data_IF_288099505183
#
_entry.id   IF_288099505183
#
_cell.length_a   1.000
_cell.length_b   1.000
_cell.length_c   1.000
_cell.angle_alpha   90.00
_cell.angle_beta   90.00
_cell.angle_gamma   90.00
#
_symmetry.space_group_name_H-M   'P 1'
#
loop_
_entity.id
_entity.type
_entity.pdbx_description
1 polymer ?
#
# COMPACT_ATOMS: atom_id res chain seq x y z
N UNK A 1 8.17 -12.80 3.16
CA UNK A 1 7.45 -13.29 4.16
C UNK A 1 8.85 -13.15 5.37
N UNK A 2 9.95 -13.55 5.10
CA UNK A 2 10.90 -13.26 6.26
C UNK A 2 11.28 -12.68 7.12
N UNK A 3 10.88 -11.03 6.29
CA UNK A 3 10.67 -10.09 7.68
C UNK A 3 9.84 -9.95 8.63
N UNK A 4 8.98 -10.92 8.99
CA UNK A 4 7.63 -11.01 9.91
C UNK A 4 9.06 -11.89 11.15
N UNK A 5 9.55 -12.61 10.35
CA UNK A 5 10.23 -13.46 11.43
C UNK A 5 11.52 -12.80 12.32
N UNK A 6 11.79 -11.39 11.75
CA UNK A 6 12.81 -10.96 12.48
C UNK A 6 12.44 -10.38 13.74
N UNK A 7 13.24 -10.25 14.62
CA UNK A 7 13.19 -9.48 15.71
C UNK A 7 12.46 -7.86 15.68
N UNK A 8 12.40 -7.23 16.49
CA UNK A 8 11.74 -6.13 16.36
C UNK A 8 12.54 -4.98 16.02
N UNK A 9 14.49 -5.04 16.78
CA UNK A 9 15.19 -4.10 16.05
C UNK A 9 15.58 -4.23 14.52
N UNK A 10 15.35 -5.27 14.05
CA UNK A 10 16.12 -5.36 12.78
C UNK A 10 14.06 -5.42 11.81
N UNK A 11 13.43 -4.93 12.28
CA UNK A 11 12.00 -5.15 11.64
C UNK A 11 12.06 -2.96 11.94
N UNK A 12 12.31 -2.41 12.85
CA UNK A 12 12.61 -0.79 13.15
C UNK A 12 13.85 -0.47 12.40
N UNK A 13 14.53 -0.88 12.14
CA UNK A 13 15.57 -0.64 11.40
C UNK A 13 15.58 -0.57 9.91
N UNK A 14 14.83 -1.45 9.44
CA UNK A 14 14.21 -1.72 7.95
C UNK A 14 13.23 -0.04 8.04
N UNK A 15 12.17 0.03 9.09
CA UNK A 15 11.68 0.80 9.09
C UNK A 15 12.34 2.43 9.04
N UNK A 16 13.25 2.26 9.44
CA UNK A 16 14.36 3.67 9.29
C UNK A 16 14.51 3.92 8.03
N UNK A 17 15.35 2.55 7.88
CA UNK A 17 16.05 2.80 6.37
C UNK A 17 14.81 3.63 5.11
N UNK A 18 13.89 2.92 5.21
CA UNK A 18 12.72 3.06 4.43
C UNK A 18 12.51 4.87 3.88
N UNK A 19 11.99 4.80 5.64
CA UNK A 19 12.07 6.36 5.75
C UNK A 19 13.07 6.89 4.99
N UNK A 20 14.66 7.06 5.31
CA UNK A 20 15.38 7.50 4.77
C UNK A 20 15.86 7.61 2.91
N UNK A 21 15.39 6.32 2.26
CA UNK A 21 15.29 6.05 1.13
C UNK A 21 13.65 7.06 0.68
N UNK A 22 13.03 6.79 0.94
CA UNK A 22 11.66 8.00 0.83
C UNK A 22 12.33 9.32 0.44
N UNK A 23 13.13 10.03 1.73
CA UNK A 23 13.08 11.37 1.88
C UNK A 23 14.60 11.60 0.85
N UNK A 24 15.25 10.83 0.35
CA UNK A 24 16.45 10.55 -0.77
C UNK A 24 15.44 10.69 -1.57
N UNK A 25 14.65 9.99 -2.18
CA UNK A 25 14.21 10.17 -3.44
C UNK A 25 13.20 11.03 -3.79
N UNK A 26 12.58 11.69 -2.35
CA UNK A 26 11.75 12.83 -2.77
C UNK A 26 12.61 14.06 -2.73
N UNK A 27 13.81 14.05 -2.40
CA UNK A 27 14.50 15.13 -2.56
C UNK A 27 14.99 15.20 -3.93
N UNK A 28 15.63 14.05 -4.87
CA UNK A 28 15.99 14.15 -5.83
C UNK A 28 14.85 13.84 -7.08
N UNK A 29 13.60 14.19 -6.79
CA UNK A 29 12.70 14.21 -8.00
C UNK A 29 12.95 12.32 -8.67
N UNK A 30 13.39 11.76 -7.59
CA UNK A 30 12.86 10.32 -8.23
C UNK A 30 11.68 9.69 -7.96
N UNK A 31 10.83 10.02 -8.86
CA UNK A 31 9.30 9.44 -8.51
C UNK A 31 8.69 8.05 -8.87
N UNK A 32 9.65 7.37 -9.74
CA UNK A 32 9.19 5.89 -9.44
C UNK A 32 9.78 4.90 -8.38
N UNK A 33 10.60 5.41 -8.06
CA UNK A 33 11.63 4.84 -6.65
C UNK A 33 10.76 5.54 -5.29
N UNK A 34 10.19 6.80 -5.62
CA UNK A 34 9.77 7.35 -4.55
C UNK A 34 8.24 6.61 -4.12
N UNK A 35 7.50 6.71 -5.42
CA UNK A 35 6.63 5.35 -5.75
C UNK A 35 6.37 4.17 -4.88
N UNK A 36 7.78 3.74 -5.27
CA UNK A 36 7.34 2.28 -4.86
C UNK A 36 8.06 2.31 -3.13
N UNK A 37 9.21 2.91 -3.06
CA UNK A 37 9.72 3.17 -1.52
C UNK A 37 7.65 3.58 -0.55
N UNK A 38 7.11 4.08 -0.85
CA UNK A 38 5.96 4.32 -0.16
C UNK A 38 5.17 3.08 -0.26
N UNK A 39 4.94 2.40 -1.32
CA UNK A 39 4.10 1.35 -1.70
C UNK A 39 4.86 -0.09 -0.33
N UNK A 40 6.42 0.00 -0.77
CA UNK A 40 6.61 -0.61 0.66
C UNK A 40 6.57 -0.72 1.62
N UNK A 41 6.35 1.19 1.82
CA UNK A 41 6.66 1.39 3.36
C UNK A 41 4.86 1.09 3.92
N UNK A 42 3.71 1.20 3.07
CA UNK A 42 2.56 0.87 3.04
C UNK A 42 2.13 -0.62 3.41
N UNK A 43 2.75 -1.88 2.69
CA UNK A 43 2.63 -2.98 2.67
C UNK A 43 3.53 -3.19 4.33
N UNK A 44 4.38 -2.53 4.25
CA UNK A 44 5.45 -2.97 5.67
C UNK A 44 4.63 -2.53 7.01
N UNK A 45 4.47 -1.44 7.40
CA UNK A 45 3.35 -0.53 8.10
C UNK A 45 2.24 -1.69 8.65
N UNK A 46 1.31 -1.67 7.50
CA UNK A 46 0.33 -2.87 7.61
C UNK A 46 0.25 -4.38 7.76
N UNK A 47 1.49 -4.66 7.64
CA UNK A 47 1.26 -6.25 7.14
C UNK A 47 2.61 -7.34 8.22
N UNK A 48 3.38 -5.98 8.69
CA UNK A 48 4.87 -6.70 9.75
C UNK A 48 5.29 -5.76 10.83
N UNK A 49 5.12 -4.55 10.64
CA UNK A 49 5.37 -3.85 11.98
C UNK A 49 4.25 -3.58 13.16
N UNK A 50 2.66 -3.23 12.16
CA UNK A 50 1.75 -2.97 12.97
C UNK A 50 1.80 -2.08 13.86
N UNK A 51 2.69 -0.96 13.86
CA UNK A 51 2.63 0.36 15.02
C UNK A 51 1.11 0.68 15.84
N UNK A 52 1.47 1.64 16.33
CA UNK A 52 -0.43 2.51 16.55
C UNK A 52 -0.51 3.40 15.68
N UNK A 53 -1.42 3.36 14.65
CA UNK A 53 -2.61 3.75 13.79
C UNK A 53 -1.91 3.62 12.36
N UNK A 54 -1.22 2.14 12.57
CA UNK A 54 -0.87 1.56 11.53
C UNK A 54 -1.67 1.63 9.99
N UNK A 55 -2.86 1.42 10.32
CA UNK A 55 -3.58 1.54 8.73
C UNK A 55 -4.43 2.98 7.99
N UNK A 56 -4.11 4.26 8.55
CA UNK A 56 -3.78 5.57 8.71
C UNK A 56 -2.63 5.50 7.95
N UNK A 57 -1.17 5.39 8.26
CA UNK A 57 0.06 5.65 8.01
C UNK A 57 0.22 4.92 6.89
N UNK A 58 -0.38 3.37 7.01
CA UNK A 58 -0.20 2.62 5.69
C UNK A 58 -1.00 2.92 4.35
N UNK A 59 -2.03 4.08 4.93
CA UNK A 59 -2.72 4.29 4.03
C UNK A 59 -2.62 5.60 3.10
N UNK A 60 -2.14 6.45 4.26
CA UNK A 60 -1.31 7.60 3.91
C UNK A 60 0.00 7.12 2.85
N UNK A 61 0.52 5.86 2.90
CA UNK A 61 1.63 5.94 2.17
C UNK A 61 0.95 5.35 0.78
N UNK A 62 0.19 4.38 0.79
CA UNK A 62 -0.25 4.33 -0.92
C UNK A 62 -1.22 4.64 -1.61
N UNK A 63 -1.59 6.11 -1.23
CA UNK A 63 -2.06 7.28 -1.79
C UNK A 63 -1.15 7.70 -2.41
N UNK A 64 0.15 8.22 -1.91
CA UNK A 64 1.17 8.64 -1.86
C UNK A 64 2.26 8.01 -3.31
N UNK A 65 2.24 6.64 -3.34
CA UNK A 65 2.59 5.74 -4.38
C UNK A 65 1.79 6.31 -5.78
N UNK A 66 0.52 6.08 -5.05
CA UNK A 66 -0.82 6.03 -7.17
C UNK A 66 -0.65 7.71 -7.43
N UNK A 67 -0.71 8.50 -6.62
CA UNK A 67 0.05 9.93 -6.70
C UNK A 67 0.98 9.80 -7.52
N UNK A 68 2.46 9.47 -7.30
CA UNK A 68 3.47 9.18 -8.30
C UNK A 68 3.73 8.65 -9.56
N UNK A 69 2.96 7.25 -9.63
CA UNK A 69 2.93 6.30 -10.44
C UNK A 69 1.94 5.67 -10.29
N UNK A 70 0.76 5.26 -11.60
CA UNK A 70 -0.53 4.73 -11.48
C UNK A 70 -0.15 3.53 -11.85
N UNK A 71 0.30 2.10 -11.17
CA UNK A 71 0.61 1.05 -11.48
C UNK A 71 -0.24 -0.03 -10.58
N UNK A 72 -0.86 -1.36 -11.49
CA UNK A 72 -1.88 -2.17 -11.32
C UNK A 72 -1.85 -2.99 -10.18
N UNK A 73 -0.51 -2.88 -9.22
CA UNK A 73 -0.10 -3.53 -7.91
C UNK A 73 -0.19 -2.72 -7.14
N UNK A 74 -0.62 -1.59 -6.95
CA UNK A 74 -0.71 -0.38 -6.43
C UNK A 74 -1.90 -0.04 -5.62
N UNK A 75 -3.04 -0.24 -6.80
CA UNK A 75 -4.30 -0.34 -6.81
C UNK A 75 -4.61 -1.38 -6.47
N UNK A 76 -4.61 -2.54 -6.63
CA UNK A 76 -4.95 -3.66 -5.88
C UNK A 76 -4.58 -3.57 -4.48
N UNK A 77 -3.03 -3.01 -4.37
CA UNK A 77 -2.89 -3.22 -2.48
C UNK A 77 -3.78 -1.71 -1.92
N UNK A 78 -4.17 -1.04 -2.91
CA UNK A 78 -5.21 0.32 -1.81
C UNK A 78 -6.89 -0.39 -2.05
N UNK A 79 -7.11 -1.54 -2.35
CA UNK A 79 -8.35 -2.12 -2.43
C UNK A 79 -8.31 -2.42 -0.96
N UNK A 80 -7.17 -2.97 -0.55
CA UNK A 80 -7.09 -3.68 1.01
C UNK A 80 -7.80 -3.09 2.01
N UNK A 81 -7.88 -1.50 2.00
CA UNK A 81 -8.44 -0.42 2.82
C UNK A 81 -9.64 -0.17 2.94
N UNK A 82 -10.40 -0.83 1.81
CA UNK A 82 -11.97 -0.72 1.71
C UNK A 82 -12.82 -2.04 2.25
N UNK A 83 -11.48 -3.01 3.07
CA UNK A 83 -12.14 -4.44 3.80
C UNK A 83 -11.92 -3.83 4.97
N UNK A 84 -11.66 -2.67 5.44
CA UNK A 84 -11.25 -2.44 6.94
C UNK A 84 -12.36 -1.89 7.51
N UNK A 85 -12.48 -2.65 8.58
CA UNK A 85 -14.12 -2.25 9.72
C UNK A 85 -13.78 -0.35 10.00
N UNK A 86 -13.05 0.44 9.96
CA UNK A 86 -12.65 1.85 9.24
C UNK A 86 -12.83 2.04 8.16
N UNK A 87 -13.51 1.86 7.29
CA UNK A 87 -13.11 2.35 5.71
C UNK A 87 -13.14 3.34 5.49
N UNK A 88 -11.59 3.04 5.31
CA UNK A 88 -10.66 4.63 4.34
C UNK A 88 -11.10 4.83 2.60
N UNK A 89 -12.36 4.28 1.99
CA UNK A 89 -12.16 3.99 0.66
C UNK A 89 -13.81 4.21 0.52
N UNK A 90 -14.34 4.98 -0.33
CA UNK A 90 -15.74 5.21 -0.72
C UNK A 90 -16.26 4.13 -1.40
N UNK A 91 -17.37 3.56 -1.12
CA UNK A 91 -17.82 2.76 -1.71
C UNK A 91 -17.11 2.19 -3.51
N UNK A 92 -17.85 3.69 -4.01
CA UNK A 92 -18.02 3.94 -5.29
C UNK A 92 -16.44 3.66 -5.93
N UNK A 93 -15.73 4.54 -5.24
CA UNK A 93 -14.10 4.57 -5.41
C UNK A 93 -13.47 2.97 -5.88
N UNK A 94 -13.66 2.44 -4.75
CA UNK A 94 -13.49 1.18 -4.62
C UNK A 94 -14.30 -0.04 -5.44
N UNK A 95 -15.22 0.13 -6.04
CA UNK A 95 -15.88 -0.18 -7.09
C UNK A 95 -15.05 -0.39 -7.99
N UNK A 96 -14.95 1.02 -8.73
CA UNK A 96 -14.04 1.56 -9.73
C UNK A 96 -12.81 1.08 -9.98
N UNK A 97 -12.08 1.05 -8.91
CA UNK A 97 -10.63 0.80 -8.96
C UNK A 97 -10.60 -0.59 -9.15
N UNK A 98 -11.07 -1.63 -8.13
CA UNK A 98 -11.78 -2.70 -8.68
C UNK A 98 -12.10 -3.28 -10.23
N UNK A 99 -12.80 -2.62 -10.58
CA UNK A 99 -13.02 -2.56 -12.22
C UNK A 99 -11.82 -2.63 -12.98
N UNK A 100 -11.02 -1.36 -12.57
CA UNK A 100 -9.70 -1.37 -13.57
C UNK A 100 -8.64 -2.23 -13.20
N UNK A 101 -8.67 -3.01 -11.78
CA UNK A 101 -7.90 -4.02 -12.00
C UNK A 101 -8.42 -5.24 -12.82
N UNK A 102 -9.63 -5.68 -12.26
CA UNK A 102 -10.22 -6.81 -13.05
C UNK A 102 -9.86 -6.78 -14.67
N UNK A 103 -10.10 -5.37 -15.45
CA UNK A 103 -9.87 -5.47 -16.83
C UNK A 103 -8.16 -5.97 -17.36
N UNK A 104 -7.39 -5.71 -16.08
CA UNK A 104 -6.00 -5.79 -16.71
C UNK A 104 -5.19 -7.16 -15.87
N UNK A 105 -5.88 -7.76 -14.87
CA UNK A 105 -5.49 -9.03 -14.26
C UNK A 105 -6.67 -9.48 -13.57
N UNK A 106 -7.40 -10.00 -14.47
CA UNK A 106 -9.56 -10.69 -14.28
C UNK A 106 -8.67 -11.66 -13.03
N UNK A 107 -7.41 -12.24 -12.41
CA UNK A 107 -7.29 -13.09 -12.02
C UNK A 107 -7.30 -12.42 -10.29
N UNK A 108 -7.19 -11.25 -9.96
CA UNK A 108 -6.88 -10.66 -8.93
C UNK A 108 -7.92 -10.79 -7.98
N UNK A 109 -7.57 -11.65 -6.84
CA UNK A 109 -8.40 -12.47 -5.87
C UNK A 109 -9.58 -11.15 -5.07
N UNK A 110 -8.15 -10.12 -4.86
CA UNK A 110 -9.04 -9.22 -3.56
C UNK A 110 -9.36 -8.35 -4.81
N UNK A 111 -9.50 -8.00 -6.15
CA UNK A 111 -10.88 -6.70 -6.78
C UNK A 111 -12.08 -7.51 -7.15
N UNK A 112 -12.08 -9.06 -7.46
CA UNK A 112 -12.96 -10.35 -7.47
C UNK A 112 -13.94 -10.17 -5.95
N UNK A 113 -13.32 -10.07 -5.23
CA UNK A 113 -13.58 -9.84 -3.44
C UNK A 113 -13.97 -8.62 -3.20
N UNK A 114 -13.78 -7.62 -3.58
CA UNK A 114 -14.78 -6.31 -3.52
C UNK A 114 -15.93 -5.93 -4.24
N UNK A 115 -15.88 -6.67 -5.95
CA UNK A 115 -16.88 -6.61 -6.35
C UNK A 115 -17.93 -7.42 -6.11
N UNK A 116 -17.70 -8.50 -5.28
CA UNK A 116 -18.37 -9.24 -4.82
C UNK A 116 -19.16 -8.88 -3.20
N UNK A 117 -18.64 -7.97 -2.74
CA UNK A 117 -19.04 -7.23 -1.48
C UNK A 117 -19.85 -6.20 -1.39
N UNK A 118 -19.49 -5.42 -2.41
CA UNK A 118 -20.77 -4.39 -2.39
C UNK A 118 -21.22 -4.41 -4.23
#
# INVERSE_FOLDING_TARGET
IELKSYDYYMQTNFYFWLVNKINFFENKKHYEELAYSHYLMSYFIFIILTPLSYEDLAFNHINKALKYKDELKYKEWFLIFSTLPNNFIKTYDAIKIAEEVIEKDPSSTLANTILQMF
#
